data_IF_645618883939
#
_entry.id   IF_645618883939
#
_cell.length_a   1.000
_cell.length_b   1.000
_cell.length_c   1.000
_cell.angle_alpha   90.00
_cell.angle_beta   90.00
_cell.angle_gamma   90.00
#
_symmetry.space_group_name_H-M   'P 1'
#
loop_
_entity.id
_entity.type
_entity.pdbx_description
1 polymer ?
#
# COMPACT_ATOMS: atom_id res chain seq x y z
N UNK A 1 -2.31 6.01 11.69
CA UNK A 1 -2.68 6.86 10.94
C UNK A 1 -3.98 7.14 11.24
N UNK A 2 -4.27 8.31 10.71
CA UNK A 2 -5.97 8.89 10.95
C UNK A 2 -6.81 8.03 10.23
N UNK A 3 -8.12 8.08 9.78
CA UNK A 3 -9.02 7.73 8.92
C UNK A 3 -8.57 8.62 8.09
N UNK A 4 -8.55 10.19 7.95
CA UNK A 4 -8.62 10.87 6.78
C UNK A 4 -7.31 9.99 6.26
N UNK A 5 -6.29 9.95 6.76
CA UNK A 5 -4.94 9.70 6.20
C UNK A 5 -4.88 8.16 5.63
N UNK A 6 -5.70 7.54 5.68
CA UNK A 6 -6.41 6.35 5.63
C UNK A 6 -6.95 6.13 3.82
N UNK A 7 -7.91 7.24 4.30
CA UNK A 7 -8.58 7.28 2.88
C UNK A 7 -8.20 7.85 1.88
N UNK A 8 -7.29 9.21 2.45
CA UNK A 8 -6.49 9.70 0.89
C UNK A 8 -5.56 8.87 0.26
N UNK A 9 -5.05 8.09 0.98
CA UNK A 9 -3.64 6.88 1.17
C UNK A 9 -4.48 5.75 0.05
N UNK A 10 -5.70 5.28 0.40
CA UNK A 10 -6.64 4.44 -0.65
C UNK A 10 -6.67 5.18 -1.96
N UNK A 11 -7.37 6.59 -1.83
CA UNK A 11 -7.96 7.37 -3.25
C UNK A 11 -6.81 7.39 -4.14
N UNK A 12 -5.43 7.79 -3.46
CA UNK A 12 -4.21 7.60 -3.90
C UNK A 12 -3.89 6.53 -5.12
N UNK A 13 -4.01 5.51 -4.33
CA UNK A 13 -3.57 4.04 -4.82
C UNK A 13 -4.97 3.46 -5.89
N UNK A 14 -5.95 4.50 -5.40
CA UNK A 14 -7.29 3.44 -6.57
C UNK A 14 -6.91 3.19 -7.74
N UNK A 15 -6.45 4.47 -8.61
CA UNK A 15 -6.18 4.20 -9.83
C UNK A 15 -4.58 3.40 -10.44
N UNK A 16 -4.09 3.35 -9.85
CA UNK A 16 -2.93 2.40 -9.68
C UNK A 16 -2.90 1.31 -10.60
N UNK A 17 -2.16 0.80 -11.63
CA UNK A 17 -2.09 -0.76 -12.29
C UNK A 17 -1.58 -1.34 -10.71
N UNK A 18 -2.02 -2.82 -11.10
CA UNK A 18 -1.05 -3.94 -10.43
C UNK A 18 0.08 -3.86 -10.57
N UNK A 19 0.75 -3.36 -11.42
CA UNK A 19 2.28 -3.11 -11.58
C UNK A 19 2.26 -2.55 -10.68
N UNK A 20 2.27 -1.08 -10.75
CA UNK A 20 2.45 0.03 -9.88
C UNK A 20 1.90 -0.22 -8.60
N UNK A 21 1.21 -1.28 -8.41
CA UNK A 21 0.53 -1.46 -6.64
C UNK A 21 1.83 -2.12 -5.98
N UNK A 22 2.28 -3.25 -7.02
CA UNK A 22 3.78 -4.22 -6.69
C UNK A 22 4.73 -3.55 -6.46
N UNK A 23 5.20 -2.31 -7.44
CA UNK A 23 6.34 -1.44 -7.16
C UNK A 23 5.96 -0.34 -5.57
N UNK A 24 5.38 -0.15 -5.61
CA UNK A 24 4.84 1.02 -4.23
C UNK A 24 5.00 -0.03 -2.88
N UNK A 25 4.49 -0.89 -3.10
CA UNK A 25 4.38 -2.24 -1.92
C UNK A 25 6.21 -2.71 -1.67
N UNK A 26 6.68 -2.83 -3.00
CA UNK A 26 8.42 -3.12 -2.53
C UNK A 26 8.86 -1.48 -2.27
N UNK A 27 8.94 -1.29 -2.65
CA UNK A 27 9.10 0.31 -1.63
C UNK A 27 9.08 0.51 -0.06
N UNK A 28 7.79 0.32 0.16
CA UNK A 28 7.62 0.35 1.85
C UNK A 28 8.69 -0.55 2.32
N UNK A 29 8.28 -2.14 1.74
CA UNK A 29 8.95 -3.24 2.28
C UNK A 29 10.22 -2.93 2.36
N UNK A 30 10.68 -2.27 1.29
CA UNK A 30 12.83 -2.03 1.61
C UNK A 30 12.71 -0.90 2.80
N UNK A 31 11.86 0.02 3.08
CA UNK A 31 12.28 1.04 4.12
C UNK A 31 12.27 0.12 4.99
N UNK A 32 11.18 -0.65 5.04
CA UNK A 32 11.24 -1.54 6.81
C UNK A 32 12.55 -2.25 7.03
N UNK A 33 12.62 -3.05 5.81
CA UNK A 33 14.03 -3.55 5.37
C UNK A 33 15.20 -2.88 6.31
N UNK A 34 14.89 -2.02 6.23
CA UNK A 34 16.25 -0.72 6.74
C UNK A 34 16.08 -0.52 8.29
N UNK A 35 15.17 -0.83 8.52
CA UNK A 35 14.75 -0.75 10.16
C UNK A 35 14.42 0.40 10.60
N UNK A 36 13.56 1.18 9.48
CA UNK A 36 12.55 1.64 9.20
C UNK A 36 11.09 1.54 10.29
N UNK A 37 11.07 1.17 11.46
CA UNK A 37 9.77 0.92 12.10
C UNK A 37 9.11 2.01 12.28
N UNK A 38 8.16 1.96 11.44
CA UNK A 38 7.06 2.66 11.41
C UNK A 38 5.71 2.18 10.94
N UNK A 39 4.42 2.10 12.17
CA UNK A 39 3.29 1.83 12.20
C UNK A 39 2.31 2.49 11.19
N UNK A 40 2.72 3.50 10.38
CA UNK A 40 2.02 3.98 9.58
C UNK A 40 2.66 3.08 7.91
N UNK A 41 3.94 2.76 8.26
CA UNK A 41 4.41 1.92 6.47
C UNK A 41 3.38 0.58 6.33
N UNK A 42 3.90 -0.04 7.87
CA UNK A 42 3.16 -1.09 8.03
C UNK A 42 1.33 -0.93 7.93
N UNK A 43 0.99 -0.17 8.18
CA UNK A 43 -0.76 0.03 7.77
C UNK A 43 -1.17 0.18 5.80
N UNK A 44 0.19 1.01 5.96
CA UNK A 44 0.33 1.05 4.24
C UNK A 44 0.48 0.28 3.19
N UNK A 45 1.64 -0.77 3.80
CA UNK A 45 1.46 -2.03 3.15
C UNK A 45 -0.07 -2.83 3.12
N UNK A 46 -0.74 -2.97 4.63
CA UNK A 46 -1.65 -3.81 4.52
C UNK A 46 -2.44 -3.29 3.77
N UNK A 47 -2.67 -2.10 3.59
CA UNK A 47 -3.97 -1.23 2.77
C UNK A 47 -3.25 -1.73 0.77
N UNK A 48 -2.21 -1.82 0.82
CA UNK A 48 -1.81 -2.21 -0.44
C UNK A 48 -1.84 -3.67 -0.98
N UNK A 49 -1.61 -4.33 0.01
CA UNK A 49 -2.16 -5.87 -0.14
C UNK A 49 -3.28 -6.17 -0.45
N UNK A 50 -4.45 -5.52 0.26
CA UNK A 50 -5.71 -5.69 0.38
C UNK A 50 -6.38 -5.42 -1.73
N UNK A 51 -5.69 -4.21 -1.47
CA UNK A 51 -6.04 -3.82 -3.17
C UNK A 51 -5.06 -4.39 -4.22
N UNK A 52 -3.96 -4.98 -3.86
CA UNK A 52 -3.52 -5.96 -4.72
C UNK A 52 -4.20 -6.99 -5.14
N UNK A 53 -5.10 -7.60 -3.66
CA UNK A 53 -5.96 -8.95 -3.70
C UNK A 53 -6.97 -8.20 -4.84
N UNK A 54 -7.61 -7.32 -4.48
CA UNK A 54 -8.79 -6.87 -5.05
C UNK A 54 -8.68 -7.04 -6.79
N UNK A 55 -7.35 -6.43 -7.26
CA UNK A 55 -7.23 -6.14 -8.36
C UNK A 55 -7.31 -7.31 -9.43
N UNK A 56 -6.38 -8.50 -8.37
CA UNK A 56 -6.08 -9.48 -9.02
C UNK A 56 -7.68 -10.53 -9.02
N UNK A 57 -8.59 -10.51 -8.35
CA UNK A 57 -9.66 -11.07 -8.11
C UNK A 57 -10.80 -10.07 -9.48
N UNK A 58 -10.34 -9.43 -9.51
CA UNK A 58 -10.94 -8.55 -10.69
C UNK A 58 -10.59 -9.00 -12.23
N UNK A 59 -11.63 -9.21 -12.77
CA UNK A 59 -11.14 -9.86 -14.40
C UNK A 59 -12.37 -8.73 -15.21
#
# INVERSE_FOLDING_TARGET
MNIEEIVKFKNSINNLTLEELNKKKAELQDKIAKMIMDSDLTMQIAILEAKIQEKKEEK
#
